data_IF_871261745722
#
_entry.id   IF_871261745722
#
_cell.length_a   1.000
_cell.length_b   1.000
_cell.length_c   1.000
_cell.angle_alpha   90.00
_cell.angle_beta   90.00
_cell.angle_gamma   90.00
#
_symmetry.space_group_name_H-M   'P 1'
#
loop_
_entity.id
_entity.type
_entity.pdbx_description
1 polymer ?
#
# COMPACT_ATOMS: atom_id res chain seq x y z
N UNK A 1 47.37 20.20 -29.57
CA UNK A 1 46.74 19.66 -28.73
C UNK A 1 46.04 18.45 -28.71
N UNK A 2 46.10 18.28 -27.32
CA UNK A 2 45.36 16.72 -27.50
C UNK A 2 44.06 17.06 -26.80
N UNK A 3 42.78 16.73 -27.26
CA UNK A 3 41.17 16.74 -26.37
C UNK A 3 41.59 16.10 -24.93
N UNK A 4 41.26 16.86 -24.32
CA UNK A 4 41.17 15.50 -22.97
C UNK A 4 39.71 15.34 -22.98
N UNK A 5 39.34 13.88 -23.21
CA UNK A 5 37.68 13.79 -23.31
C UNK A 5 37.55 13.88 -22.06
N UNK A 6 36.13 14.21 -21.82
CA UNK A 6 35.40 14.67 -20.46
C UNK A 6 35.42 13.52 -19.64
N UNK A 7 35.69 13.20 -18.18
CA UNK A 7 35.18 11.81 -18.04
C UNK A 7 33.65 11.54 -17.50
N UNK A 8 32.75 11.91 -17.82
CA UNK A 8 31.22 11.77 -18.12
C UNK A 8 31.24 10.16 -16.53
N UNK A 9 31.13 10.89 -15.36
CA UNK A 9 31.07 10.03 -14.49
C UNK A 9 29.14 9.53 -14.49
N UNK A 10 28.83 8.32 -14.51
CA UNK A 10 27.25 7.80 -14.59
C UNK A 10 27.32 8.14 -12.46
N UNK A 11 26.87 8.70 -12.45
CA UNK A 11 26.08 8.51 -10.66
C UNK A 11 25.18 8.37 -11.19
N UNK A 12 24.54 6.99 -10.87
CA UNK A 12 23.17 6.33 -10.24
C UNK A 12 22.69 7.57 -8.66
N UNK A 13 22.09 8.54 -9.57
CA UNK A 13 21.32 9.14 -7.97
C UNK A 13 20.32 8.70 -7.46
N UNK A 14 20.10 7.13 -7.60
CA UNK A 14 19.20 6.44 -7.08
C UNK A 14 19.90 5.47 -6.06
N UNK A 15 21.36 5.07 -6.06
CA UNK A 15 21.62 4.21 -5.45
C UNK A 15 21.46 4.24 -3.65
N UNK A 16 21.14 5.32 -3.03
CA UNK A 16 20.39 5.41 -1.86
C UNK A 16 19.36 5.34 -1.93
N UNK A 17 18.13 4.92 -2.53
CA UNK A 17 17.12 4.48 -2.70
C UNK A 17 16.75 3.10 -3.36
N UNK A 18 18.27 2.17 -3.38
CA UNK A 18 18.33 1.02 -3.90
C UNK A 18 17.73 -0.23 -3.27
N UNK A 19 17.63 -0.06 -1.85
CA UNK A 19 17.23 -0.38 -0.85
C UNK A 19 15.49 0.10 -0.60
N UNK A 20 14.26 -0.85 -1.24
CA UNK A 20 13.20 -0.30 -0.24
C UNK A 20 13.44 -0.62 1.63
N UNK A 21 13.20 -0.27 2.63
CA UNK A 21 13.11 -0.70 3.58
C UNK A 21 12.55 -1.94 3.80
N UNK A 22 12.79 -3.08 4.12
CA UNK A 22 12.07 -4.04 4.44
C UNK A 22 10.65 -3.73 5.08
N UNK A 23 11.02 -2.91 6.01
CA UNK A 23 9.86 -2.21 6.70
C UNK A 23 8.48 -2.04 5.76
N UNK A 24 8.70 -1.49 4.82
CA UNK A 24 7.11 -1.10 3.77
C UNK A 24 6.78 -2.13 2.79
N UNK A 25 7.82 -2.95 2.69
CA UNK A 25 6.87 -4.55 2.22
C UNK A 25 5.84 -5.23 2.55
N UNK A 26 5.40 -5.73 2.09
CA UNK A 26 4.50 -6.92 2.73
C UNK A 26 4.69 -7.81 2.95
N UNK A 27 4.19 -8.50 4.36
CA UNK A 27 4.85 -9.41 5.10
C UNK A 27 3.49 -10.24 5.69
N UNK A 28 4.24 -11.80 5.89
CA UNK A 28 3.27 -12.09 7.04
C UNK A 28 3.17 -12.56 8.69
N UNK A 29 1.74 -12.21 8.64
CA UNK A 29 2.24 -11.95 10.44
C UNK A 29 0.68 -13.10 10.64
N UNK A 30 0.95 -13.95 11.70
CA UNK A 30 0.07 -14.34 12.88
C UNK A 30 -0.89 -13.31 13.48
N UNK A 31 -2.22 -13.62 13.42
CA UNK A 31 -3.12 -13.01 14.22
C UNK A 31 -3.83 -13.23 15.40
N UNK A 32 -4.06 -13.08 16.33
CA UNK A 32 -5.10 -14.22 17.07
C UNK A 32 -5.69 -13.43 17.60
N UNK A 33 -7.32 -13.84 17.00
CA UNK A 33 -8.73 -13.23 16.61
C UNK A 33 -9.50 -13.77 17.19
N UNK A 34 -10.78 -13.18 18.52
CA UNK A 34 -11.87 -13.68 18.74
C UNK A 34 -12.71 -13.56 17.66
N UNK A 35 -13.38 -14.88 16.90
CA UNK A 35 -14.12 -14.76 15.90
C UNK A 35 -15.59 -14.93 16.64
N UNK A 36 -16.91 -14.21 16.11
CA UNK A 36 -18.08 -14.07 17.11
C UNK A 36 -18.58 -15.48 16.35
N UNK A 37 -19.48 -16.04 17.02
CA UNK A 37 -20.16 -17.15 17.39
C UNK A 37 -20.88 -16.64 15.74
N UNK A 38 -21.90 -15.88 15.47
CA UNK A 38 -22.73 -15.84 15.07
C UNK A 38 -21.89 -15.52 13.63
N UNK A 39 -20.88 -15.03 13.51
CA UNK A 39 -19.80 -14.72 12.14
C UNK A 39 -19.48 -15.96 11.91
N UNK A 40 -18.81 -16.95 12.73
CA UNK A 40 -18.66 -18.47 12.47
C UNK A 40 -19.76 -19.00 11.85
N UNK A 41 -20.55 -19.03 12.19
CA UNK A 41 -21.70 -20.18 12.21
C UNK A 41 -22.53 -19.15 10.24
N UNK A 42 -21.99 -18.02 9.61
CA UNK A 42 -22.31 -17.51 9.21
C UNK A 42 -21.39 -18.38 7.47
N UNK A 43 -19.82 -18.04 8.19
CA UNK A 43 -19.14 -18.65 7.59
C UNK A 43 -18.82 -20.43 7.24
N UNK A 44 -19.71 -21.14 8.31
CA UNK A 44 -20.06 -22.45 8.15
C UNK A 44 -21.25 -22.91 6.56
N UNK A 45 -22.32 -21.63 7.10
CA UNK A 45 -23.39 -22.23 6.03
C UNK A 45 -22.84 -21.50 4.72
N UNK A 46 -22.09 -20.54 4.74
CA UNK A 46 -21.85 -20.58 2.97
C UNK A 46 -20.63 -20.75 2.99
N UNK A 47 -19.72 -21.89 3.23
CA UNK A 47 -18.56 -22.85 3.33
C UNK A 47 -17.42 -21.60 2.69
N UNK A 48 -17.30 -21.02 3.48
CA UNK A 48 -16.04 -19.63 3.70
C UNK A 48 -15.48 -19.94 4.81
N UNK A 49 -14.03 -20.13 4.78
CA UNK A 49 -13.27 -19.63 6.08
C UNK A 49 -13.00 -17.58 6.48
N UNK A 50 -13.08 -17.67 7.67
CA UNK A 50 -13.13 -16.13 8.45
C UNK A 50 -11.89 -15.79 7.65
N UNK A 51 -10.86 -16.24 7.98
CA UNK A 51 -9.42 -15.96 7.59
C UNK A 51 -9.37 -15.34 5.88
N UNK A 52 -10.02 -16.24 4.65
CA UNK A 52 -10.55 -15.64 3.44
C UNK A 52 -11.57 -14.32 3.63
N UNK A 53 -12.11 -14.18 4.01
CA UNK A 53 -13.33 -13.23 3.84
C UNK A 53 -12.27 -11.66 4.61
N UNK A 54 -11.37 -11.91 5.49
CA UNK A 54 -10.09 -11.15 5.90
C UNK A 54 -9.66 -10.68 5.09
N UNK A 55 -9.01 -11.48 3.93
CA UNK A 55 -7.79 -11.18 3.76
C UNK A 55 -8.41 -10.81 1.91
N UNK A 56 -9.34 -10.97 1.84
CA UNK A 56 -10.03 -10.52 0.85
C UNK A 56 -10.40 -9.31 1.32
N UNK A 57 -10.93 -8.88 2.00
CA UNK A 57 -11.24 -7.26 2.80
C UNK A 57 -10.17 -6.12 2.80
N UNK A 58 -9.24 -7.09 3.22
CA UNK A 58 -7.81 -5.82 3.11
C UNK A 58 -7.22 -5.95 1.53
N UNK A 59 -6.98 -6.83 1.34
CA UNK A 59 -6.63 -6.87 -0.25
C UNK A 59 -7.76 -5.95 -1.07
N UNK A 60 -8.75 -6.05 -1.33
CA UNK A 60 -9.83 -5.39 -2.16
C UNK A 60 -9.96 -3.46 -1.56
N UNK A 61 -9.12 -3.61 -0.11
CA UNK A 61 -9.49 -2.15 0.34
C UNK A 61 -8.32 -1.64 0.29
N UNK A 62 -6.68 -2.75 0.15
CA UNK A 62 -5.46 -2.05 -0.29
C UNK A 62 -5.43 -1.23 -1.50
N UNK A 63 -5.97 -1.49 -2.39
CA UNK A 63 -5.71 -1.31 -3.64
C UNK A 63 -4.31 -2.61 -4.42
N UNK A 64 -4.19 -3.66 -3.59
CA UNK A 64 -3.41 -4.09 -4.05
C UNK A 64 -3.50 -4.48 -5.10
N UNK A 65 -2.34 -5.17 -5.69
CA UNK A 65 -1.93 -5.68 -7.32
C UNK A 65 -2.64 -7.15 -7.36
N UNK A 66 -2.76 -8.08 -6.52
CA UNK A 66 -2.42 -9.58 -6.19
C UNK A 66 -4.46 -10.21 -6.62
N UNK A 67 -4.89 -9.51 -6.55
CA UNK A 67 -6.66 -9.53 -6.60
C UNK A 67 -7.52 -8.42 -7.42
N UNK A 68 -8.11 -9.31 -8.25
CA UNK A 68 -9.02 -8.11 -9.49
C UNK A 68 -10.33 -7.72 -8.39
N UNK A 69 -10.49 -6.64 -7.42
CA UNK A 69 -11.38 -6.24 -7.21
C UNK A 69 -12.03 -5.88 -7.82
N UNK A 70 -13.36 -5.50 -7.87
CA UNK A 70 -14.68 -4.53 -8.54
C UNK A 70 -14.07 -3.68 -8.23
N UNK A 71 -14.88 -1.85 -9.25
CA UNK A 71 -14.80 -1.05 -8.61
C UNK A 71 -15.94 -0.80 -7.51
N UNK A 72 -17.33 -1.33 -7.82
CA UNK A 72 -18.14 -1.43 -6.56
C UNK A 72 -17.54 -2.18 -5.47
N UNK A 73 -17.35 -3.48 -5.68
CA UNK A 73 -16.63 -3.97 -3.98
C UNK A 73 -15.83 -2.89 -3.55
N UNK A 74 -14.61 -2.54 -4.17
CA UNK A 74 -13.67 -1.12 -3.73
C UNK A 74 -14.64 -0.06 -2.96
N UNK A 75 -15.50 0.35 -3.60
CA UNK A 75 -16.38 1.26 -3.26
C UNK A 75 -17.62 0.99 -1.88
N UNK A 76 -17.59 -0.19 -1.86
CA UNK A 76 -18.29 -0.90 -0.52
C UNK A 76 -17.41 -0.72 0.66
N UNK A 77 -16.32 -1.34 0.49
CA UNK A 77 -15.34 -1.98 1.60
C UNK A 77 -14.72 0.27 1.90
N UNK A 78 -14.31 0.77 1.03
CA UNK A 78 -14.28 2.00 1.68
C UNK A 78 -15.47 2.83 2.34
N UNK A 79 -16.98 2.87 1.68
CA UNK A 79 -17.83 3.00 2.33
C UNK A 79 -18.19 2.62 3.99
N UNK A 80 -17.78 1.27 3.88
CA UNK A 80 -17.55 0.62 5.04
C UNK A 80 -16.65 0.94 6.16
N UNK A 81 -15.23 1.27 5.77
CA UNK A 81 -13.89 1.88 6.46
C UNK A 81 -14.63 2.93 7.13
N UNK A 82 -15.33 4.03 6.17
CA UNK A 82 -15.09 5.39 6.99
C UNK A 82 -16.45 5.40 7.62
N UNK A 83 -17.78 4.54 7.54
CA UNK A 83 -18.89 4.56 8.13
C UNK A 83 -18.42 3.58 10.03
N UNK A 84 -17.24 3.22 9.59
CA UNK A 84 -16.73 2.21 10.89
C UNK A 84 -16.08 3.35 12.28
N UNK A 85 -15.59 4.26 11.08
CA UNK A 85 -15.08 5.50 11.68
C UNK A 85 -13.75 5.60 12.14
N UNK A 86 -12.75 4.27 11.21
CA UNK A 86 -11.43 3.88 11.36
C UNK A 86 -10.53 5.11 10.89
N UNK A 87 -9.48 5.11 12.46
CA UNK A 87 -8.71 6.23 11.64
C UNK A 87 -9.16 7.62 12.33
N UNK A 88 -10.49 7.58 12.80
CA UNK A 88 -11.15 9.07 13.48
C UNK A 88 -10.71 8.74 15.18
N UNK A 89 -10.24 10.13 15.58
CA UNK A 89 -10.06 11.27 15.59
C UNK A 89 -9.31 11.74 14.54
N UNK A 90 -8.22 10.97 14.53
CA UNK A 90 -6.85 11.55 13.87
C UNK A 90 -6.88 12.32 11.98
N UNK A 91 -7.75 11.83 11.38
CA UNK A 91 -8.02 11.92 10.23
C UNK A 91 -9.41 12.09 9.81
N UNK A 92 -9.99 13.41 9.00
CA UNK A 92 -11.10 13.58 8.33
C UNK A 92 -11.76 12.62 7.51
N UNK A 93 -13.17 12.19 7.96
CA UNK A 93 -13.84 11.62 6.61
C UNK A 93 -13.08 11.58 5.06
N UNK A 94 -12.73 13.15 4.88
CA UNK A 94 -11.86 13.85 3.35
C UNK A 94 -10.60 13.16 3.10
N UNK A 95 -9.50 13.31 4.20
CA UNK A 95 -8.39 12.32 4.29
C UNK A 95 -8.25 10.96 4.23
N UNK A 96 -9.25 10.68 4.49
CA UNK A 96 -9.31 9.42 4.71
C UNK A 96 -10.03 8.40 3.24
N UNK A 97 -10.55 9.53 2.62
CA UNK A 97 -11.05 9.25 0.78
C UNK A 97 -10.09 9.45 0.24
N UNK A 98 -8.79 10.52 0.18
CA UNK A 98 -7.88 11.03 -0.43
C UNK A 98 -6.50 10.04 -0.36
N UNK A 99 -6.59 9.33 0.82
CA UNK A 99 -5.83 7.99 1.00
C UNK A 99 -6.17 7.19 -0.25
N UNK A 100 -7.29 6.69 -0.10
CA UNK A 100 -7.89 5.54 -0.54
C UNK A 100 -7.53 6.29 -1.95
N UNK A 101 -8.03 7.26 -2.31
CA UNK A 101 -7.85 7.59 -4.06
C UNK A 101 -6.26 7.66 -4.19
N UNK A 102 -5.66 7.90 -3.51
CA UNK A 102 -4.08 8.49 -4.09
C UNK A 102 -3.31 6.33 -3.91
N UNK A 103 -3.67 5.81 -3.08
CA UNK A 103 -3.68 4.62 -3.53
C UNK A 103 -4.09 3.73 -4.56
N UNK A 104 -5.35 4.16 -5.26
CA UNK A 104 -6.19 4.12 -6.60
C UNK A 104 -5.62 4.67 -7.81
N UNK A 105 -4.48 5.49 -7.48
CA UNK A 105 -3.75 6.21 -8.78
C UNK A 105 -2.58 5.49 -8.89
N UNK A 106 -1.96 5.16 -7.66
CA UNK A 106 -0.82 3.87 -7.51
C UNK A 106 -0.98 2.86 -8.72
N UNK A 107 -2.17 2.71 -7.82
CA UNK A 107 -2.29 1.13 -8.68
C UNK A 107 -2.76 1.09 -10.39
N UNK A 108 -3.23 2.27 -10.92
CA UNK A 108 -3.36 2.95 -11.98
C UNK A 108 -2.14 2.73 -12.86
N UNK A 109 -1.51 3.09 -12.27
CA UNK A 109 0.51 3.43 -12.60
C UNK A 109 0.76 1.98 -12.93
N UNK A 110 0.61 1.17 -12.08
CA UNK A 110 1.35 -0.05 -11.81
C UNK A 110 0.68 -1.06 -13.22
N UNK A 111 -0.55 -0.59 -13.52
CA UNK A 111 -1.61 -1.47 -14.40
C UNK A 111 -1.35 -0.97 -15.93
N UNK A 112 0.01 -0.16 -16.02
CA UNK A 112 0.07 0.52 -17.23
C UNK A 112 1.77 0.22 -17.37
N UNK A 113 2.12 -0.47 -17.08
CA UNK A 113 3.88 -0.82 -16.90
C UNK A 113 4.06 -2.20 -17.99
N UNK A 114 3.01 -2.86 -18.23
CA UNK A 114 3.03 -4.11 -19.21
C UNK A 114 3.49 -3.72 -20.33
N UNK A 115 4.13 -2.84 -20.89
CA UNK A 115 4.93 -2.50 -22.68
C UNK A 115 6.22 -1.81 -22.00
N UNK A 116 6.81 -1.67 -20.95
CA UNK A 116 7.40 -0.85 -20.76
C UNK A 116 8.77 -2.29 -20.62
N UNK A 117 9.79 -1.72 -21.09
CA UNK A 117 11.33 -2.53 -21.07
C UNK A 117 11.90 -2.96 -19.58
N UNK A 118 12.40 -3.80 -19.51
CA UNK A 118 13.21 -3.95 -18.24
C UNK A 118 13.57 -2.85 -17.09
N UNK A 119 14.80 -2.30 -18.26
CA UNK A 119 15.23 -0.79 -17.34
C UNK A 119 14.54 0.26 -17.26
N UNK A 120 13.45 -0.02 -17.85
CA UNK A 120 12.31 1.64 -17.28
C UNK A 120 11.12 0.83 -16.09
N UNK A 121 11.08 -0.35 -16.59
CA UNK A 121 10.43 -0.95 -15.48
C UNK A 121 11.11 -1.03 -14.21
N UNK A 122 12.27 -1.35 -13.93
CA UNK A 122 12.83 -1.50 -12.76
C UNK A 122 12.78 0.10 -12.31
N UNK A 123 13.55 1.03 -12.74
CA UNK A 123 13.40 2.62 -13.05
C UNK A 123 11.91 2.68 -11.97
N UNK A 124 10.80 2.47 -13.02
CA UNK A 124 9.55 2.59 -12.48
C UNK A 124 9.07 2.54 -10.95
N UNK A 125 9.93 1.07 -11.00
CA UNK A 125 9.40 0.38 -9.21
C UNK A 125 9.69 0.61 -8.33
N UNK A 126 11.68 1.49 -8.35
CA UNK A 126 11.95 1.87 -7.53
C UNK A 126 11.77 3.67 -7.62
N UNK A 127 11.15 4.37 -8.26
CA UNK A 127 10.00 5.71 -8.11
C UNK A 127 8.81 5.91 -7.35
N UNK A 128 8.06 4.42 -7.90
CA UNK A 128 7.29 4.08 -7.65
C UNK A 128 7.05 3.26 -6.05
N UNK A 129 8.32 2.86 -5.35
CA UNK A 129 8.44 2.74 -4.16
C UNK A 129 8.86 3.87 -3.29
N UNK A 130 9.79 5.20 -4.07
CA UNK A 130 9.83 5.70 -3.22
C UNK A 130 8.39 6.83 -2.74
N UNK A 131 8.00 6.77 -3.81
CA UNK A 131 6.14 7.58 -3.64
C UNK A 131 5.49 6.87 -2.55
N UNK A 132 5.39 5.62 -2.75
CA UNK A 132 4.94 4.66 -1.54
C UNK A 132 5.17 5.23 -0.02
N UNK A 133 6.79 5.47 0.43
CA UNK A 133 7.16 5.66 1.25
C UNK A 133 6.79 7.17 1.71
N UNK A 134 7.36 7.87 0.68
CA UNK A 134 6.66 9.68 0.77
C UNK A 134 5.52 9.39 1.19
N UNK A 135 4.28 8.82 0.79
CA UNK A 135 2.97 9.21 0.79
C UNK A 135 2.97 8.56 2.16
N UNK A 136 3.12 7.22 2.51
CA UNK A 136 2.84 6.99 4.08
C UNK A 136 3.78 8.16 4.99
N UNK A 137 4.69 8.29 5.16
CA UNK A 137 5.46 9.26 6.29
C UNK A 137 4.57 10.61 5.99
N UNK A 138 4.68 11.02 4.76
CA UNK A 138 3.13 12.32 4.72
C UNK A 138 1.75 11.83 5.45
N UNK A 139 1.35 11.24 5.32
CA UNK A 139 0.27 10.82 6.02
C UNK A 139 0.33 10.52 7.61
N UNK A 140 1.20 9.81 8.17
CA UNK A 140 1.96 9.43 9.41
C UNK A 140 2.31 10.25 10.33
N UNK A 141 3.27 11.45 9.65
CA UNK A 141 3.38 12.79 10.35
C UNK A 141 2.21 13.77 10.79
N UNK A 142 1.47 13.58 9.55
CA UNK A 142 0.57 14.53 9.63
C UNK A 142 -0.71 14.62 11.26
N UNK A 143 -0.66 13.56 11.75
CA UNK A 143 -1.00 13.32 13.07
C UNK A 143 -0.14 13.82 14.58
N UNK A 144 1.21 14.60 14.10
CA UNK A 144 2.14 14.70 15.05
C UNK A 144 2.11 13.69 15.83
N UNK A 145 2.62 12.53 14.90
CA UNK A 145 2.70 11.33 15.67
C UNK A 145 4.79 11.71 15.87
N UNK A 146 5.46 11.42 17.22
CA UNK A 146 6.40 11.32 17.19
C UNK A 146 7.43 9.91 17.31
N UNK A 147 6.30 8.97 17.01
CA UNK A 147 6.57 7.23 17.25
C UNK A 147 7.28 7.41 16.14
N UNK A 148 8.28 6.56 16.15
CA UNK A 148 9.27 6.17 15.61
C UNK A 148 8.77 5.49 13.98
N UNK A 149 9.32 5.59 12.75
CA UNK A 149 8.49 4.05 12.19
C UNK A 149 8.62 2.83 12.27
N UNK A 150 9.32 2.80 12.58
CA UNK A 150 9.38 1.12 13.55
C UNK A 150 8.11 0.42 14.11
N UNK A 151 7.33 1.33 14.22
CA UNK A 151 5.86 1.28 14.54
C UNK A 151 5.20 0.34 13.54
N UNK A 152 5.71 0.77 11.82
CA UNK A 152 5.21 -0.41 11.21
C UNK A 152 5.30 -1.57 11.32
N UNK A 153 6.28 -2.26 12.42
CA UNK A 153 6.25 -3.65 12.77
C UNK A 153 5.17 -3.67 14.10
N UNK A 154 4.41 -3.29 14.50
CA UNK A 154 3.31 -3.13 15.04
C UNK A 154 1.57 -3.31 14.56
N UNK A 155 1.62 -2.94 13.19
CA UNK A 155 0.99 -3.12 12.36
C UNK A 155 0.71 -3.98 10.84
#
# INVERSE_FOLDING_TARGET
MKKKKAKTTLIDSNEKYAEIGDMYTSRWRKLDLLIPSNFRMLCAILNVKPERILMDFMWKLSYSVIHGATEKQRKAGKKFFIEGGFGQPAYTKQDIKKMFNELKYIRKLTDTTEAMEDENKELFWKNNHMYVEFWYKRWFEKNSRLDELSVLDEY
#
